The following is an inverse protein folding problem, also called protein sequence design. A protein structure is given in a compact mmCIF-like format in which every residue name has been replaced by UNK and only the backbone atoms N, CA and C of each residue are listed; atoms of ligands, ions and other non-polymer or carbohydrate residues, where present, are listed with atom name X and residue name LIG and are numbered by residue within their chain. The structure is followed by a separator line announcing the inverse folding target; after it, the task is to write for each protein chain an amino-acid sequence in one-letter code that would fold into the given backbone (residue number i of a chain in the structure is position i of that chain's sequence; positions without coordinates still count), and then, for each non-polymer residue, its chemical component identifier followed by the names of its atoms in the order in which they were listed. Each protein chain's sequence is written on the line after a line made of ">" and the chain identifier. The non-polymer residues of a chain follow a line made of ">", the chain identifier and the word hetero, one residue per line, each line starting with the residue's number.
data_IF_245381409307
#
_entry.id   IF_245381409307
#
_cell.length_a   1.000
_cell.length_b   1.000
_cell.length_c   1.000
_cell.angle_alpha   90.00
_cell.angle_beta   90.00
_cell.angle_gamma   90.00
#
_symmetry.space_group_name_H-M   'P 1'
#
loop_
_entity.id
_entity.type
_entity.pdbx_description
1 polymer ?
#
# COMPACT_ATOMS: atom_id res chain seq x y z
N UNK A 1 7.02 -19.53 -20.23
CA UNK A 1 7.09 -18.09 -19.62
C UNK A 1 5.75 -18.04 -18.75
N UNK A 2 6.33 -17.58 -17.72
CA UNK A 2 5.22 -17.16 -16.71
C UNK A 2 4.83 -15.79 -16.90
N UNK A 3 3.43 -15.30 -17.53
CA UNK A 3 3.07 -14.45 -17.72
C UNK A 3 2.72 -13.51 -16.30
N UNK A 4 3.94 -12.66 -16.17
CA UNK A 4 4.00 -12.14 -14.45
C UNK A 4 2.33 -11.15 -14.70
N UNK A 5 1.75 -11.15 -14.34
CA UNK A 5 0.62 -10.15 -14.68
C UNK A 5 1.17 -9.16 -14.06
N UNK A 6 0.91 -8.22 -14.79
CA UNK A 6 1.05 -6.62 -14.11
C UNK A 6 0.27 -6.41 -12.88
N UNK A 7 1.13 -6.32 -11.43
CA UNK A 7 0.53 -5.98 -10.56
C UNK A 7 0.39 -4.27 -10.28
N UNK A 8 -0.78 -3.90 -10.41
CA UNK A 8 -0.97 -2.42 -9.66
C UNK A 8 -1.11 -2.70 -8.43
N UNK A 9 -0.65 -1.50 -7.48
CA UNK A 9 -0.33 -0.32 -8.17
C UNK A 9 1.26 -0.13 -8.67
N UNK A 10 1.37 0.66 -10.07
CA UNK A 10 2.40 0.63 -10.93
C UNK A 10 3.35 1.74 -11.00
N UNK A 11 3.23 2.77 -10.02
CA UNK A 11 3.65 3.81 -9.29
C UNK A 11 3.48 4.50 -8.05
N UNK A 12 4.23 5.37 -7.17
CA UNK A 12 3.52 5.83 -5.96
C UNK A 12 2.22 6.77 -6.24
N UNK A 13 2.75 7.18 -7.50
CA UNK A 13 1.47 8.42 -7.72
C UNK A 13 0.30 7.35 -7.56
N UNK A 14 0.04 6.01 -8.43
CA UNK A 14 -1.34 5.08 -8.09
C UNK A 14 -1.64 5.28 -6.70
N UNK A 15 -0.97 4.76 -5.92
CA UNK A 15 -0.91 4.97 -4.59
C UNK A 15 -1.57 5.78 -4.03
N UNK A 16 -0.83 7.06 -4.48
CA UNK A 16 -1.55 8.44 -3.58
C UNK A 16 -2.78 8.72 -4.39
N UNK A 17 -2.86 8.74 -6.00
CA UNK A 17 -4.18 8.74 -6.37
C UNK A 17 -5.45 7.96 -5.56
N UNK A 18 -4.77 6.44 -5.10
CA UNK A 18 -5.99 5.59 -4.90
C UNK A 18 -6.54 6.21 -3.13
N UNK A 19 -5.63 6.60 -2.44
CA UNK A 19 -6.08 7.26 -1.14
C UNK A 19 -6.45 8.08 -1.32
N UNK A 20 -6.49 9.22 -2.34
CA UNK A 20 -7.11 10.42 -2.31
C UNK A 20 -8.01 10.21 -2.99
N UNK A 21 -8.75 9.31 -3.64
CA UNK A 21 -9.94 8.86 -4.34
C UNK A 21 -11.13 8.15 -3.18
N UNK A 22 -11.96 8.34 -3.90
CA UNK A 22 -13.11 8.06 -3.19
C UNK A 22 -13.33 6.74 -2.01
N UNK A 23 -12.73 5.35 -2.49
CA UNK A 23 -12.59 4.48 -1.56
C UNK A 23 -11.34 4.49 -0.65
N UNK A 24 -10.50 5.36 -1.51
CA UNK A 24 -9.83 5.54 0.01
C UNK A 24 -8.33 4.39 0.43
N UNK A 25 -8.73 3.64 -0.50
CA UNK A 25 -7.71 2.25 -0.57
C UNK A 25 -6.59 1.54 -1.57
N UNK A 26 -5.85 1.01 -1.65
CA UNK A 26 -5.09 0.38 -2.43
C UNK A 26 -4.37 -0.70 -1.53
N UNK A 27 -4.55 -1.97 -2.67
CA UNK A 27 -3.99 -3.19 -2.26
C UNK A 27 -3.13 -3.94 -3.38
N UNK A 28 -2.19 -4.53 -2.70
CA UNK A 28 -1.08 -5.27 -3.42
C UNK A 28 -0.14 -6.39 -2.69
N UNK A 29 0.47 -7.09 -3.47
CA UNK A 29 1.08 -8.39 -3.08
C UNK A 29 2.55 -7.92 -3.02
N UNK A 30 3.13 -8.23 -1.41
CA UNK A 30 4.23 -7.64 -1.19
C UNK A 30 5.52 -8.71 -2.38
N UNK A 31 7.13 -8.58 -2.31
CA UNK A 31 7.50 -8.92 -2.86
C UNK A 31 7.88 -10.39 -2.10
N UNK A 32 7.81 -10.49 -0.91
CA UNK A 32 7.43 -11.64 0.37
C UNK A 32 6.42 -12.59 -0.02
N UNK A 33 5.10 -12.17 -0.86
CA UNK A 33 4.54 -12.99 -1.37
C UNK A 33 2.30 -12.86 0.17
N UNK A 34 3.24 -11.74 0.57
CA UNK A 34 1.81 -11.35 1.89
C UNK A 34 1.06 -10.27 0.82
N UNK A 35 -0.10 -10.18 1.54
CA UNK A 35 -1.42 -9.60 0.50
C UNK A 35 -1.16 -8.05 1.48
N UNK A 36 -0.66 -6.76 1.17
CA UNK A 36 -0.57 -6.03 1.74
C UNK A 36 -1.86 -4.82 1.60
N UNK A 37 -2.68 -4.07 2.31
CA UNK A 37 -3.33 -3.02 2.20
C UNK A 37 -3.28 -1.87 2.80
N UNK A 38 -3.23 -0.32 2.14
CA UNK A 38 -3.29 0.71 3.06
C UNK A 38 -4.66 1.26 2.74
N UNK A 39 -5.14 1.42 4.24
CA UNK A 39 -6.78 2.68 3.73
C UNK A 39 -6.34 4.14 4.19
N UNK A 40 -7.07 4.60 3.92
CA UNK A 40 -7.32 5.89 4.99
C UNK A 40 -8.74 6.09 5.27
N UNK A 41 -8.53 6.52 6.42
CA UNK A 41 -10.17 6.52 7.30
C UNK A 41 -10.87 7.58 6.31
N UNK A 42 -12.13 7.43 6.21
CA UNK A 42 -13.56 8.31 5.63
C UNK A 42 -14.11 8.97 6.50
N UNK A 43 -13.72 9.50 7.74
CA UNK A 43 -13.94 10.25 9.29
C UNK A 43 -12.85 10.74 9.48
N UNK A 44 -12.64 11.96 10.05
CA UNK A 44 -12.17 12.69 11.07
C UNK A 44 -11.54 12.04 12.83
N UNK A 45 -10.61 12.21 12.88
CA UNK A 45 -9.47 12.44 12.29
C UNK A 45 -8.77 11.38 11.06
N UNK A 46 -8.60 12.19 9.94
CA UNK A 46 -7.70 11.07 9.31
C UNK A 46 -6.42 10.56 9.22
N UNK A 47 -6.73 8.87 8.91
CA UNK A 47 -5.99 7.90 9.36
C UNK A 47 -5.56 7.10 8.59
N UNK A 48 -4.02 6.32 8.22
CA UNK A 48 -3.98 5.86 7.38
C UNK A 48 -3.31 4.50 8.01
N UNK A 49 -3.95 3.42 7.94
CA UNK A 49 -3.84 1.90 8.18
C UNK A 49 -3.58 1.35 7.03
N UNK A 50 -1.85 0.66 7.42
CA UNK A 50 -1.10 -0.11 6.93
C UNK A 50 -1.33 -1.51 6.89
N UNK A 51 -1.93 -2.35 6.68
CA UNK A 51 -2.51 -3.50 7.02
C UNK A 51 -1.53 -5.18 6.07
N UNK A 52 -0.88 -5.67 6.74
CA UNK A 52 -0.39 -7.23 5.89
C UNK A 52 -0.67 -8.58 6.14
N UNK A 53 -1.47 -9.36 5.50
CA UNK A 53 -2.20 -10.17 5.51
C UNK A 53 -0.99 -11.67 4.98
N UNK A 54 -1.32 -12.68 6.08
CA UNK A 54 -0.24 -14.21 5.09
C UNK A 54 -0.79 -14.74 4.46
N UNK A 55 0.36 -14.68 3.09
CA UNK A 55 -0.34 -14.94 1.72
C UNK A 55 -1.32 -13.95 0.77
N UNK A 56 -2.48 -14.80 0.46
CA UNK A 56 -3.59 -14.40 -0.22
C UNK A 56 -4.73 -14.03 0.88
N UNK A 57 -4.46 -14.81 2.35
CA UNK A 57 -5.60 -14.64 2.79
C UNK A 57 -5.92 -13.42 3.88
N UNK A 58 -7.12 -12.59 3.45
CA UNK A 58 -7.36 -11.81 4.16
C UNK A 58 -7.93 -11.25 5.91
N UNK A 59 -8.26 -12.83 6.36
CA UNK A 59 -8.60 -13.23 7.80
C UNK A 59 -7.53 -13.59 8.51
N UNK A 60 -6.13 -13.45 7.50
CA UNK A 60 -4.88 -13.72 8.99
C UNK A 60 -4.03 -12.22 8.87
N UNK A 61 -4.04 -11.48 9.45
CA UNK A 61 -3.69 -10.26 9.82
C UNK A 61 -1.66 -10.39 10.65
N UNK A 62 -0.58 -10.16 9.91
CA UNK A 62 0.35 -10.47 10.46
C UNK A 62 0.66 -9.10 10.61
N UNK A 63 0.39 -7.79 10.32
CA UNK A 63 0.91 -6.90 10.47
C UNK A 63 0.11 -5.80 10.56
N UNK A 64 -0.18 -5.07 11.39
CA UNK A 64 -0.93 -3.75 10.99
C UNK A 64 -0.01 -2.44 11.77
N UNK A 65 -0.21 -1.41 11.04
CA UNK A 65 0.48 0.00 11.64
C UNK A 65 -0.64 1.34 11.08
N UNK A 66 -0.62 1.82 12.27
CA UNK A 66 -1.45 2.98 11.68
C UNK A 66 -0.60 4.27 12.00
N UNK A 67 -1.03 5.16 10.88
CA UNK A 67 -0.34 6.85 10.80
C UNK A 67 -1.58 7.67 11.26
N UNK A 68 -1.08 8.85 11.66
CA UNK A 68 -2.11 9.86 11.61
C UNK A 68 -1.95 10.84 10.18
N UNK A 69 -2.87 11.48 9.53
CA UNK A 69 -3.27 12.51 8.69
C UNK A 69 -1.83 13.15 8.56
N UNK A 70 -0.94 13.44 9.39
CA UNK A 70 0.46 13.89 8.94
C UNK A 70 1.11 13.30 8.69
N UNK A 71 1.08 11.97 8.32
CA UNK A 71 2.09 11.09 8.05
C UNK A 71 1.45 10.11 7.16
N UNK A 72 0.98 10.99 5.83
CA UNK A 72 0.45 10.24 5.10
C UNK A 72 1.86 9.48 4.09
N UNK A 73 2.69 10.58 4.04
CA UNK A 73 3.76 10.63 3.18
C UNK A 73 4.95 8.78 3.91
N UNK A 74 4.49 8.69 5.04
CA UNK A 74 5.48 7.90 5.56
C UNK A 74 4.53 6.57 5.47
N UNK A 75 3.31 6.51 5.47
CA UNK A 75 2.34 5.41 5.46
C UNK A 75 2.44 4.92 3.83
N UNK A 76 2.71 5.78 2.83
CA UNK A 76 2.62 5.63 1.27
C UNK A 76 3.97 5.01 0.80
N UNK A 77 5.03 5.42 1.83
CA UNK A 77 6.88 4.96 1.58
C UNK A 77 6.75 3.24 2.12
N UNK A 78 5.67 3.36 3.45
CA UNK A 78 5.97 1.70 3.91
C UNK A 78 5.15 0.78 3.19
N UNK A 79 4.04 1.14 2.31
CA UNK A 79 3.21 0.76 1.60
C UNK A 79 4.32 0.22 0.47
N UNK A 80 4.94 1.14 -0.35
CA UNK A 80 5.62 1.06 -1.48
C UNK A 80 6.64 -0.08 -1.37
N UNK A 81 7.13 0.65 -0.32
CA UNK A 81 8.53 -0.64 -0.05
C UNK A 81 8.31 -1.93 -0.08
N UNK A 82 6.98 -2.72 0.88
CA UNK A 82 6.07 -3.71 1.30
C UNK A 82 6.06 -4.36 -0.50
N UNK A 83 5.96 -3.56 -1.21
CA UNK A 83 5.37 -4.17 -2.62
C UNK A 83 6.57 -4.19 -3.76
N UNK A 84 7.81 -3.89 -3.03
CA UNK A 84 8.80 -3.69 -4.23
C UNK A 84 9.19 -2.25 -4.55
N UNK A 85 8.53 -1.11 -4.34
CA UNK A 85 8.83 0.29 -4.82
C UNK A 85 10.45 0.27 -3.73
N UNK A 86 11.24 0.49 -4.71
CA UNK A 86 12.41 0.72 -4.38
C UNK A 86 12.27 2.40 -4.35
N UNK A 87 13.06 3.26 -3.36
CA UNK A 87 13.03 4.24 -3.63
C UNK A 87 14.59 4.63 -3.98
N UNK A 88 14.10 4.30 -5.19
CA UNK A 88 15.45 4.91 -5.98
C UNK A 88 15.25 4.95 -7.61
N UNK A 89 15.99 6.27 -7.80
CA UNK A 89 16.22 6.83 -9.20
C UNK A 89 14.95 7.10 -10.43
N UNK A 90 14.36 8.16 -10.05
CA UNK A 90 13.83 8.84 -11.09
C UNK A 90 15.18 10.03 -11.60
N UNK A 91 15.80 9.12 -12.59
CA UNK A 91 16.77 9.35 -13.83
C UNK A 91 16.01 9.39 -15.43
N UNK A 92 15.53 10.24 -15.77
CA UNK A 92 15.00 10.24 -17.09
C UNK A 92 15.11 11.50 -17.32
#
# INVERSE_FOLDING_TARGET
>A
MLIQRAQWPHTIDDIRKALDGVWGVVGATGTDGNLYRLERSLKEPTVYTFIGYEGEDESKVVSRQTFNGEEKESAIDSFAKAIGFENGSFSG
#
